data_IF_250720804386
#
_entry.id   IF_250720804386
#
_cell.length_a   1.000
_cell.length_b   1.000
_cell.length_c   1.000
_cell.angle_alpha   90.00
_cell.angle_beta   90.00
_cell.angle_gamma   90.00
#
_symmetry.space_group_name_H-M   'P 1'
#
loop_
_entity.id
_entity.type
_entity.pdbx_description
1 polymer ?
#
# COMPACT_ATOMS: atom_id res chain seq x y z
N UNK A 1 -8.56 -40.68 3.17
CA UNK A 1 -9.80 -39.89 3.53
C UNK A 1 -8.92 -38.53 3.89
N UNK A 2 -9.09 -37.30 3.17
CA UNK A 2 -7.87 -36.34 3.30
C UNK A 2 -8.08 -35.29 4.34
N UNK A 3 -6.85 -35.03 4.88
CA UNK A 3 -7.52 -34.18 6.28
C UNK A 3 -7.56 -32.12 5.76
N UNK A 4 -7.97 -32.17 4.87
CA UNK A 4 -8.55 -31.30 3.76
C UNK A 4 -10.38 -31.34 4.14
N UNK A 5 -11.10 -32.05 4.22
CA UNK A 5 -12.08 -32.29 4.37
C UNK A 5 -12.80 -32.06 5.66
N UNK A 6 -11.88 -32.36 6.81
CA UNK A 6 -12.00 -32.32 7.84
C UNK A 6 -12.04 -30.91 8.95
N UNK A 7 -11.06 -30.02 8.33
CA UNK A 7 -11.08 -28.38 8.20
C UNK A 7 -12.16 -27.75 7.76
N UNK A 8 -12.60 -28.00 6.85
CA UNK A 8 -13.69 -27.51 6.15
C UNK A 8 -14.81 -27.67 6.47
N UNK A 9 -15.24 -28.21 7.65
CA UNK A 9 -16.73 -28.32 8.62
C UNK A 9 -16.40 -27.46 9.87
N UNK A 10 -15.30 -26.70 9.86
CA UNK A 10 -15.39 -25.89 10.99
C UNK A 10 -15.06 -24.45 10.85
N UNK A 11 -14.59 -24.35 9.62
CA UNK A 11 -14.66 -22.52 9.32
C UNK A 11 -15.61 -22.84 8.07
N UNK A 12 -16.90 -21.96 7.87
CA UNK A 12 -17.89 -21.82 6.74
C UNK A 12 -17.00 -20.84 5.85
N UNK A 13 -16.29 -21.27 4.60
CA UNK A 13 -15.59 -20.32 4.02
C UNK A 13 -16.52 -19.49 3.52
N UNK A 14 -16.98 -18.18 4.00
CA UNK A 14 -17.97 -17.52 3.58
C UNK A 14 -17.13 -17.09 2.29
N UNK A 15 -17.68 -17.19 1.24
CA UNK A 15 -17.76 -16.85 -0.15
C UNK A 15 -18.46 -15.51 0.24
N UNK A 16 -17.90 -14.19 -0.25
CA UNK A 16 -18.55 -12.82 -0.57
C UNK A 16 -19.37 -12.94 -1.92
N UNK A 17 -20.36 -14.01 -2.02
CA UNK A 17 -20.76 -14.13 -3.70
C UNK A 17 -22.15 -13.14 -3.26
N UNK A 18 -21.62 -11.56 -4.08
CA UNK A 18 -22.59 -10.81 -4.10
C UNK A 18 -23.87 -11.11 -4.96
N UNK A 19 -24.88 -11.38 -4.91
CA UNK A 19 -25.69 -11.43 -6.03
C UNK A 19 -26.24 -10.51 -6.98
N UNK A 20 -26.12 -10.86 -8.23
CA UNK A 20 -26.13 -9.91 -9.36
C UNK A 20 -27.00 -8.91 -9.01
N UNK A 21 -26.57 -7.91 -10.00
CA UNK A 21 -27.47 -6.40 -10.03
C UNK A 21 -29.00 -6.91 -10.61
N UNK A 22 -29.86 -6.19 -10.08
CA UNK A 22 -31.16 -5.74 -10.64
C UNK A 22 -31.00 -4.37 -10.79
N UNK A 23 -30.83 -3.79 -12.39
CA UNK A 23 -30.85 -2.77 -13.07
C UNK A 23 -32.75 -2.23 -13.12
N UNK A 24 -33.06 -1.07 -12.45
CA UNK A 24 -34.09 -0.35 -13.18
C UNK A 24 -33.60 1.09 -13.00
N UNK A 25 -33.78 1.65 -14.55
CA UNK A 25 -34.03 3.03 -14.73
C UNK A 25 -34.73 4.20 -14.62
N UNK A 26 -34.10 5.11 -14.06
CA UNK A 26 -34.57 6.31 -13.77
C UNK A 26 -34.11 7.69 -13.39
N UNK A 27 -33.59 8.92 -13.93
CA UNK A 27 -34.22 9.60 -14.96
C UNK A 27 -33.86 10.56 -14.71
N UNK A 28 -33.35 11.63 -16.00
CA UNK A 28 -32.40 12.60 -16.16
C UNK A 28 -32.93 13.89 -15.35
N UNK A 29 -32.41 14.59 -14.28
CA UNK A 29 -32.34 16.11 -14.11
C UNK A 29 -31.27 16.41 -13.81
N UNK A 30 -30.50 17.83 -15.05
CA UNK A 30 -30.02 18.44 -14.73
C UNK A 30 -29.77 19.30 -13.74
N UNK A 31 -29.07 19.27 -12.69
CA UNK A 31 -28.75 20.31 -11.88
C UNK A 31 -26.90 20.85 -11.84
N UNK A 32 -26.73 21.83 -12.96
CA UNK A 32 -25.67 22.62 -12.63
C UNK A 32 -26.07 23.69 -11.50
N UNK A 33 -25.15 23.30 -10.35
CA UNK A 33 -25.08 24.04 -9.05
C UNK A 33 -23.42 23.70 -8.84
N UNK A 34 -22.74 24.68 -9.13
CA UNK A 34 -21.45 25.12 -8.57
C UNK A 34 -20.51 23.85 -8.23
N UNK A 35 -19.61 23.44 -9.28
CA UNK A 35 -18.51 22.43 -8.66
C UNK A 35 -17.31 23.55 -7.60
N UNK A 36 -17.91 23.61 -6.63
CA UNK A 36 -16.50 24.03 -5.66
C UNK A 36 -16.17 22.64 -5.61
N UNK A 37 -14.60 22.48 -6.50
CA UNK A 37 -13.95 21.90 -6.00
C UNK A 37 -13.31 21.45 -4.65
N UNK A 38 -14.72 20.95 -3.64
CA UNK A 38 -13.28 20.51 -2.48
C UNK A 38 -12.46 19.37 -3.13
N UNK A 39 -11.27 20.47 -2.32
CA UNK A 39 -10.03 20.02 -2.84
C UNK A 39 -9.38 18.95 -2.22
N UNK A 40 -9.54 17.21 -2.35
CA UNK A 40 -9.94 16.40 -1.26
C UNK A 40 -8.11 16.19 -0.93
N UNK A 41 -8.56 15.68 0.30
CA UNK A 41 -7.20 15.61 1.05
C UNK A 41 -6.22 15.25 1.20
N UNK A 42 -5.17 16.06 0.47
CA UNK A 42 -3.91 15.22 0.09
C UNK A 42 -3.37 13.98 0.87
N UNK A 43 -3.33 12.92 0.58
CA UNK A 43 -1.92 11.80 1.00
C UNK A 43 -0.83 12.36 1.88
N UNK A 44 -0.99 12.45 3.00
CA UNK A 44 0.12 12.41 4.02
C UNK A 44 1.34 12.03 3.44
N UNK A 45 1.11 10.69 3.53
CA UNK A 45 2.08 8.99 3.49
C UNK A 45 2.92 9.31 2.67
N UNK A 46 2.97 9.42 1.54
CA UNK A 46 4.35 9.60 0.79
C UNK A 46 5.22 11.15 1.22
N UNK A 47 5.05 11.96 1.71
CA UNK A 47 5.72 12.73 2.15
C UNK A 47 6.65 12.42 3.33
N UNK A 48 5.60 12.05 4.04
CA UNK A 48 6.36 11.58 5.49
C UNK A 48 7.10 10.41 5.39
N UNK A 49 7.08 9.24 4.38
CA UNK A 49 7.80 8.65 3.68
C UNK A 49 9.25 9.25 3.55
N UNK A 50 9.07 9.67 2.13
CA UNK A 50 10.50 10.78 1.77
C UNK A 50 11.28 11.14 2.92
N UNK A 51 11.02 11.92 3.90
CA UNK A 51 11.44 12.93 4.70
C UNK A 51 11.72 11.90 6.05
N UNK A 52 11.14 10.58 6.17
CA UNK A 52 11.78 9.58 7.12
C UNK A 52 12.84 8.92 6.16
N UNK A 53 12.82 8.40 5.06
CA UNK A 53 14.01 7.73 4.37
C UNK A 53 14.99 8.56 3.97
N UNK A 54 15.35 10.12 4.37
CA UNK A 54 16.15 11.07 4.31
C UNK A 54 16.57 11.27 5.58
N UNK A 55 15.76 11.14 6.89
CA UNK A 55 16.28 11.58 8.24
C UNK A 55 17.80 10.95 7.92
N UNK A 56 18.45 11.19 9.19
CA UNK A 56 19.68 10.23 9.68
C UNK A 56 19.95 9.12 10.23
N UNK A 57 18.62 8.59 10.75
CA UNK A 57 18.57 7.20 11.23
C UNK A 57 18.19 6.30 10.06
N UNK A 58 17.69 6.80 9.20
CA UNK A 58 17.34 5.63 7.77
C UNK A 58 18.22 5.95 6.56
N UNK A 59 19.03 6.95 6.66
CA UNK A 59 19.62 7.12 5.21
C UNK A 59 20.40 6.55 4.20
N UNK A 60 21.27 5.79 5.85
CA UNK A 60 22.45 4.60 5.23
C UNK A 60 21.62 3.47 4.85
N UNK A 61 20.43 2.80 5.53
CA UNK A 61 19.90 1.48 5.04
C UNK A 61 18.49 1.69 3.43
N UNK A 62 18.22 3.77 3.39
CA UNK A 62 17.77 4.06 1.83
C UNK A 62 19.19 4.16 1.10
N UNK A 63 20.32 4.18 1.30
CA UNK A 63 21.37 3.90 0.34
C UNK A 63 21.80 2.81 0.31
N UNK A 64 21.72 1.91 0.90
CA UNK A 64 21.84 0.43 0.81
C UNK A 64 21.19 -0.15 -0.27
N UNK A 65 19.73 0.30 0.24
CA UNK A 65 18.61 -0.31 -0.96
C UNK A 65 19.16 0.46 -1.98
N UNK A 66 19.01 1.29 -2.24
CA UNK A 66 19.43 2.47 -3.66
C UNK A 66 20.65 1.81 -4.28
N UNK A 67 21.89 1.59 -3.96
CA UNK A 67 23.13 0.70 -4.31
C UNK A 67 22.41 -0.65 -4.67
N UNK A 68 21.94 -1.44 -4.14
CA UNK A 68 21.24 -3.02 -4.21
C UNK A 68 20.43 -2.41 -5.60
N UNK A 69 19.64 -1.79 -6.01
CA UNK A 69 18.74 -1.17 -6.97
C UNK A 69 19.62 -1.17 -8.02
N UNK A 70 20.28 -0.62 -8.23
CA UNK A 70 21.40 0.17 -9.10
C UNK A 70 21.93 -0.92 -10.03
N UNK A 71 22.36 -1.69 -9.08
CA UNK A 71 23.61 -3.08 -9.24
C UNK A 71 22.35 -4.16 -9.75
N UNK A 72 21.32 -4.63 -9.29
CA UNK A 72 20.75 -5.45 -9.93
C UNK A 72 19.65 -4.99 -11.17
N UNK A 73 19.14 -3.64 -11.07
CA UNK A 73 18.95 -3.12 -12.82
C UNK A 73 19.85 -3.18 -13.89
N UNK A 74 21.14 -3.01 -13.18
CA UNK A 74 22.35 -2.38 -14.21
C UNK A 74 23.14 -4.39 -14.87
N UNK A 75 22.22 -5.28 -14.57
CA UNK A 75 22.53 -6.76 -14.43
C UNK A 75 23.89 -7.21 -13.54
N UNK A 76 24.37 -6.41 -12.84
CA UNK A 76 25.92 -6.43 -11.92
C UNK A 76 25.57 -7.75 -10.75
N UNK A 77 24.37 -7.59 -10.44
CA UNK A 77 24.16 -8.66 -9.37
C UNK A 77 24.31 -10.01 -9.90
N UNK A 78 24.25 -10.73 -8.39
CA UNK A 78 24.36 -12.41 -8.87
C UNK A 78 22.54 -12.25 -9.47
N UNK A 79 23.09 -13.91 -10.32
CA UNK A 79 21.67 -14.29 -11.01
C UNK A 79 20.35 -14.68 -9.40
N UNK A 80 19.22 -14.41 -9.90
CA UNK A 80 18.27 -14.11 -8.92
C UNK A 80 18.45 -13.33 -8.16
N UNK A 81 19.39 -12.74 -7.75
CA UNK A 81 19.50 -11.51 -6.79
C UNK A 81 18.09 -10.69 -6.67
N UNK A 82 17.87 -10.06 -5.36
CA UNK A 82 16.68 -8.97 -4.78
C UNK A 82 17.53 -8.78 -3.70
N UNK A 83 16.54 -6.96 -3.74
CA UNK A 83 16.92 -5.68 -2.87
C UNK A 83 15.88 -6.19 -1.45
N UNK A 84 15.52 -7.14 -1.55
CA UNK A 84 14.52 -7.53 -0.01
C UNK A 84 14.70 -7.18 1.31
N UNK A 85 16.22 -7.34 1.60
CA UNK A 85 16.81 -7.69 2.97
C UNK A 85 17.54 -6.39 3.17
N UNK A 86 17.77 -5.12 2.59
CA UNK A 86 17.99 -3.71 1.73
C UNK A 86 16.74 -3.23 1.82
N UNK A 87 15.57 -3.80 2.63
CA UNK A 87 14.26 -2.87 1.99
C UNK A 87 14.23 -1.87 3.25
N UNK A 88 14.50 -0.79 3.15
CA UNK A 88 14.35 0.17 4.54
C UNK A 88 13.21 0.26 5.11
N UNK A 89 11.84 -0.28 5.00
CA UNK A 89 10.98 0.04 5.18
C UNK A 89 10.52 -0.11 6.67
N UNK A 90 11.22 -1.19 7.25
CA UNK A 90 11.42 -1.35 8.90
C UNK A 90 11.82 0.42 9.31
N UNK A 91 12.53 0.47 8.76
CA UNK A 91 12.94 1.94 9.54
C UNK A 91 12.28 2.96 9.00
N UNK A 92 11.73 3.11 7.97
CA UNK A 92 11.20 4.28 7.62
C UNK A 92 9.77 4.19 8.14
N UNK A 93 9.06 2.94 8.34
CA UNK A 93 7.67 2.82 9.21
C UNK A 93 7.81 3.24 10.56
N UNK A 94 9.23 2.75 11.29
CA UNK A 94 9.03 3.33 13.10
C UNK A 94 8.91 4.68 12.86
N UNK A 95 9.38 5.14 11.73
CA UNK A 95 9.70 6.85 11.95
C UNK A 95 7.50 7.37 11.34
N UNK A 96 7.62 6.74 10.36
CA UNK A 96 5.97 7.14 9.68
C UNK A 96 4.75 6.96 10.37
N UNK A 97 5.17 5.79 11.09
CA UNK A 97 3.84 5.22 11.87
C UNK A 97 3.08 6.53 12.87
N UNK A 98 3.64 6.88 14.30
CA UNK A 98 3.42 8.19 15.03
C UNK A 98 2.91 9.32 14.23
N UNK A 99 3.39 9.91 13.30
CA UNK A 99 3.70 11.06 12.40
C UNK A 99 2.04 10.71 11.49
N UNK A 100 2.13 9.86 11.00
CA UNK A 100 1.19 9.49 9.78
C UNK A 100 -0.25 9.19 10.65
N UNK A 101 -0.37 8.28 11.79
CA UNK A 101 -1.97 8.49 12.65
C UNK A 101 -2.36 9.55 13.48
N UNK A 102 -1.10 10.61 13.51
CA UNK A 102 -1.48 11.59 14.36
C UNK A 102 -2.38 12.68 13.40
N UNK A 103 -2.19 12.90 12.23
CA UNK A 103 -2.35 13.51 11.28
C UNK A 103 -3.89 12.89 10.48
N UNK A 104 -3.78 11.54 10.60
CA UNK A 104 -5.73 11.34 9.90
C UNK A 104 -6.66 11.43 10.97
N UNK A 105 -7.65 11.79 10.27
CA UNK A 105 -8.59 12.21 11.41
C UNK A 105 -9.63 11.06 11.06
#
# INVERSE_FOLDING_TARGET
MSLSSFFSSFVSTVYADAPAEEEKPAEEAPAEEAAEEEEEPEDVLPALKEECAQSSACAAATKHFQHCQEKVEAGQGFHGENCIEEFMAHCVDNCVAPRLFAKLK
#
